data_IF_904390863016
#
_entry.id   IF_904390863016
#
_cell.length_a   1.000
_cell.length_b   1.000
_cell.length_c   1.000
_cell.angle_alpha   90.00
_cell.angle_beta   90.00
_cell.angle_gamma   90.00
#
_symmetry.space_group_name_H-M   'P 1'
#
loop_
_entity.id
_entity.type
_entity.pdbx_description
1 polymer ?
#
# COMPACT_ATOMS: atom_id res chain seq x y z
N UNK A 1 16.94 3.30 23.44
CA UNK A 1 17.18 1.83 23.88
C UNK A 1 15.77 1.58 23.89
N UNK A 2 15.13 1.19 22.62
CA UNK A 2 13.96 0.75 23.01
C UNK A 2 13.84 -0.70 22.65
N UNK A 3 13.15 -1.04 24.05
CA UNK A 3 12.64 -2.70 24.68
C UNK A 3 12.07 -3.04 23.03
N UNK A 4 12.47 -4.11 22.38
CA UNK A 4 11.76 -5.06 21.44
C UNK A 4 10.77 -5.65 22.53
N UNK A 5 9.37 -4.42 21.84
CA UNK A 5 7.80 -5.41 21.93
C UNK A 5 8.09 -6.42 21.75
N UNK A 6 7.81 -7.97 22.24
CA UNK A 6 7.31 -8.57 21.37
C UNK A 6 6.31 -8.68 20.49
N UNK A 7 6.26 -8.98 19.38
CA UNK A 7 5.20 -9.75 18.54
C UNK A 7 4.62 -10.45 19.00
N UNK A 8 3.50 -10.17 19.33
CA UNK A 8 2.68 -10.97 19.99
C UNK A 8 1.90 -11.74 18.56
N UNK A 9 2.41 -12.95 18.67
CA UNK A 9 2.76 -13.77 17.46
C UNK A 9 1.45 -14.90 17.67
N UNK A 10 0.69 -14.76 18.80
CA UNK A 10 -0.80 -15.65 19.14
C UNK A 10 -2.16 -15.11 18.92
N UNK A 11 -3.04 -15.31 18.03
CA UNK A 11 -3.99 -14.92 18.10
C UNK A 11 -4.97 -14.48 19.53
N UNK A 12 -5.02 -15.13 20.30
CA UNK A 12 -5.71 -15.34 21.72
C UNK A 12 -5.18 -14.55 22.36
N UNK A 13 -3.63 -14.30 22.79
CA UNK A 13 -2.99 -13.31 23.61
C UNK A 13 -3.31 -11.58 23.01
N UNK A 14 -3.52 -11.66 21.68
CA UNK A 14 -3.71 -10.22 20.88
C UNK A 14 -4.73 -10.32 21.30
N UNK A 15 -6.08 -10.82 21.86
CA UNK A 15 -7.25 -10.95 21.67
C UNK A 15 -7.52 -10.71 23.26
N UNK A 16 -7.36 -11.15 24.28
CA UNK A 16 -6.95 -11.00 25.52
C UNK A 16 -6.32 -9.75 25.82
N UNK A 17 -5.50 -8.80 25.29
CA UNK A 17 -4.67 -8.07 25.78
C UNK A 17 -5.72 -6.48 25.37
N UNK A 18 -5.84 -5.74 26.30
CA UNK A 18 -6.29 -4.62 26.21
C UNK A 18 -5.56 -3.22 26.37
N UNK A 19 -4.38 -3.71 25.20
CA UNK A 19 -3.15 -2.30 25.18
C UNK A 19 -3.48 -1.66 23.77
N UNK A 20 -4.83 -2.01 23.20
CA UNK A 20 -5.13 -1.19 22.08
C UNK A 20 -5.80 0.21 22.30
N UNK A 21 -5.51 1.20 21.33
CA UNK A 21 -7.35 2.01 21.20
C UNK A 21 -7.82 1.42 20.76
N UNK A 22 -9.43 1.92 21.47
CA UNK A 22 -10.74 0.96 21.04
C UNK A 22 -11.12 1.31 20.06
N UNK A 23 -11.92 0.61 18.71
CA UNK A 23 -12.07 0.35 17.68
C UNK A 23 -11.39 1.37 16.74
N UNK A 24 -10.57 1.34 16.95
CA UNK A 24 -9.65 1.98 15.94
C UNK A 24 -8.31 1.03 15.41
N UNK A 25 -8.21 0.82 13.60
CA UNK A 25 -7.37 0.27 13.07
C UNK A 25 -6.73 1.21 11.93
N UNK A 26 -5.69 0.07 11.70
CA UNK A 26 -4.69 0.72 10.42
C UNK A 26 -5.08 -0.31 9.01
N UNK A 27 -5.35 1.02 8.17
CA UNK A 27 -4.96 -0.61 6.94
C UNK A 27 -4.19 -0.07 5.74
N UNK A 28 -3.42 -1.32 5.18
CA UNK A 28 -2.34 -0.25 4.25
C UNK A 28 -2.67 -1.30 3.03
N UNK A 29 -2.81 0.18 1.83
CA UNK A 29 -2.90 -0.67 0.40
C UNK A 29 -1.81 -0.57 -0.17
N UNK A 30 -1.08 -1.34 -0.31
CA UNK A 30 0.15 -1.61 -0.87
C UNK A 30 -0.06 -1.74 -2.36
N UNK A 31 0.56 -0.88 -3.28
CA UNK A 31 0.41 -0.87 -4.67
C UNK A 31 2.01 -1.19 -4.97
N UNK A 32 2.08 -2.15 -6.32
CA UNK A 32 3.28 -2.60 -6.71
C UNK A 32 3.42 -2.71 -7.89
N UNK A 33 4.48 -2.15 -8.79
CA UNK A 33 4.44 -2.24 -9.90
C UNK A 33 5.67 -3.11 -10.81
N UNK A 34 4.69 -4.00 -11.67
CA UNK A 34 5.82 -4.62 -12.65
C UNK A 34 5.54 -5.11 -13.61
N UNK A 35 6.76 -5.31 -14.72
CA UNK A 35 6.51 -5.29 -15.53
C UNK A 35 4.69 -4.79 -16.46
N UNK A 36 5.15 -3.31 -16.59
CA UNK A 36 3.89 -2.53 -16.83
C UNK A 36 2.50 -2.76 -16.50
N UNK A 37 2.47 -3.73 -15.33
CA UNK A 37 1.69 -4.09 -14.81
C UNK A 37 1.52 -3.16 -13.17
N UNK A 38 0.46 -2.96 -12.58
CA UNK A 38 -0.17 -2.43 -10.98
C UNK A 38 -0.61 -3.35 -10.34
N UNK A 39 -0.28 -3.89 -9.61
CA UNK A 39 -0.57 -5.28 -8.53
C UNK A 39 -0.83 -4.39 -7.43
N UNK A 40 -1.86 -5.20 -6.39
CA UNK A 40 -1.55 -4.27 -5.07
C UNK A 40 -1.71 -6.05 -4.10
N UNK A 41 -0.95 -5.66 -2.87
CA UNK A 41 -0.70 -7.04 -2.12
C UNK A 41 -1.68 -7.10 -1.04
N UNK A 42 -1.79 -8.34 -1.44
CA UNK A 42 -3.78 -9.07 -0.37
C UNK A 42 -2.74 -10.20 0.52
N UNK A 43 -3.10 -10.58 1.66
CA UNK A 43 -3.04 -11.48 2.64
C UNK A 43 -4.48 -11.82 2.52
N UNK A 44 -4.34 -13.75 2.25
CA UNK A 44 -5.57 -14.71 2.66
C UNK A 44 -5.48 -14.66 4.54
N UNK A 45 -6.47 -14.85 4.79
CA UNK A 45 -7.29 -15.24 6.41
C UNK A 45 -6.75 -17.02 6.20
N UNK A 46 -6.52 -17.44 7.30
CA UNK A 46 -6.31 -18.90 7.70
C UNK A 46 -7.54 -19.54 7.60
N UNK A 47 -7.47 -20.67 6.91
CA UNK A 47 -9.03 -21.59 6.58
C UNK A 47 -9.92 -20.77 6.36
N UNK A 48 -9.93 -19.69 5.51
CA UNK A 48 -10.70 -18.85 5.00
C UNK A 48 -10.78 -18.50 3.69
N UNK A 49 -11.97 -18.40 2.63
CA UNK A 49 -11.29 -18.18 1.25
C UNK A 49 -11.85 -16.40 1.47
N UNK A 50 -11.27 -15.70 2.18
CA UNK A 50 -11.21 -14.31 2.21
C UNK A 50 -9.72 -13.90 2.11
N UNK A 51 -9.42 -12.20 1.38
CA UNK A 51 -8.66 -11.50 1.32
C UNK A 51 -8.60 -10.44 2.08
N UNK A 52 -7.43 -9.92 2.30
CA UNK A 52 -7.58 -8.30 3.14
C UNK A 52 -6.04 -7.93 2.79
N UNK A 53 -6.24 -5.94 2.78
CA UNK A 53 -5.22 -5.67 2.80
C UNK A 53 -4.23 -5.56 4.28
N UNK A 54 -3.00 -5.47 4.06
CA UNK A 54 -2.53 -5.23 5.53
C UNK A 54 -2.94 -4.63 6.58
N UNK A 55 -3.58 -4.95 7.47
CA UNK A 55 -4.09 -4.48 8.58
C UNK A 55 -4.05 -4.58 10.08
N UNK A 56 -4.10 -4.03 11.02
CA UNK A 56 -3.59 -4.00 12.58
C UNK A 56 -4.48 -3.27 13.26
N UNK A 57 -4.09 -3.29 14.72
CA UNK A 57 -4.75 -2.46 15.87
C UNK A 57 -3.79 -1.30 15.95
N UNK A 58 -3.85 -0.22 16.84
CA UNK A 58 -3.38 0.74 17.28
C UNK A 58 -2.48 0.63 18.58
N UNK A 59 -1.58 0.47 19.14
CA UNK A 59 -0.78 0.45 20.27
C UNK A 59 -1.51 1.70 21.32
N UNK A 60 -1.80 1.73 22.70
CA UNK A 60 -2.07 2.93 23.30
C UNK A 60 -0.91 3.80 23.36
N UNK A 61 0.49 3.27 22.79
CA UNK A 61 2.02 4.15 23.17
C UNK A 61 2.71 4.28 22.31
N UNK A 62 1.47 4.44 20.62
CA UNK A 62 2.24 4.77 19.62
C UNK A 62 1.24 5.51 18.95
N UNK A 63 2.01 6.37 17.67
CA UNK A 63 1.27 7.08 17.10
C UNK A 63 0.60 6.76 15.52
N UNK A 64 -0.08 6.86 15.12
CA UNK A 64 -0.86 6.27 14.18
C UNK A 64 -0.14 6.15 12.45
N UNK A 65 0.87 6.64 12.29
CA UNK A 65 2.26 6.57 11.23
C UNK A 65 3.10 5.44 11.54
N UNK A 66 3.23 5.33 13.30
CA UNK A 66 4.25 4.38 13.59
C UNK A 66 3.68 2.92 13.52
N UNK A 67 2.04 2.90 14.08
CA UNK A 67 1.29 1.84 13.95
C UNK A 67 1.10 1.35 12.58
N UNK A 68 0.98 2.14 11.53
CA UNK A 68 0.76 1.82 10.18
C UNK A 68 1.82 1.48 9.89
N UNK A 69 3.48 1.90 9.80
CA UNK A 69 4.68 1.08 9.90
C UNK A 69 4.86 -0.55 9.85
N UNK A 70 4.86 -0.07 11.84
CA UNK A 70 4.67 -1.30 12.24
C UNK A 70 4.07 -2.54 12.11
N UNK A 71 2.61 -2.28 11.65
CA UNK A 71 1.32 -3.28 10.67
C UNK A 71 2.58 -3.83 9.32
N UNK A 72 2.38 -2.94 8.75
CA UNK A 72 3.03 -3.34 7.08
C UNK A 72 4.12 -3.97 7.53
N UNK A 73 5.21 -3.79 8.51
CA UNK A 73 6.44 -4.96 8.39
C UNK A 73 6.16 -5.83 9.32
N UNK A 74 5.44 -6.28 10.37
CA UNK A 74 4.86 -7.54 10.98
C UNK A 74 3.84 -7.88 9.97
N UNK A 75 3.34 -7.82 9.20
CA UNK A 75 2.31 -8.64 8.21
C UNK A 75 3.26 -8.97 6.67
N UNK A 76 4.28 -8.02 6.36
CA UNK A 76 5.03 -7.92 5.12
C UNK A 76 6.30 -7.96 5.01
N UNK A 77 7.20 -7.75 5.99
CA UNK A 77 8.31 -7.42 6.47
C UNK A 77 9.18 -6.13 5.56
N UNK A 78 8.14 -5.48 5.04
CA UNK A 78 8.64 -3.99 4.12
C UNK A 78 8.90 -2.82 5.18
N UNK A 79 9.82 -2.09 5.54
CA UNK A 79 11.02 -1.82 6.01
C UNK A 79 11.03 -0.26 4.76
N UNK A 80 11.35 0.90 5.81
CA UNK A 80 11.58 2.18 4.93
C UNK A 80 10.29 2.27 3.93
N UNK A 81 9.13 1.58 3.62
CA UNK A 81 8.25 2.52 2.90
C UNK A 81 7.56 3.60 3.27
N UNK A 82 7.25 4.54 2.37
CA UNK A 82 7.05 5.77 2.18
C UNK A 82 5.16 5.69 2.15
N UNK A 83 4.99 5.54 3.83
CA UNK A 83 3.27 5.28 4.22
C UNK A 83 2.60 7.06 4.05
N UNK A 84 1.26 7.02 3.28
CA UNK A 84 0.99 8.27 3.28
C UNK A 84 -0.68 7.83 3.40
N UNK A 85 -1.26 8.63 4.91
CA UNK A 85 -2.57 8.29 4.91
C UNK A 85 -3.42 8.73 4.16
N UNK A 86 -4.18 8.45 3.18
CA UNK A 86 -5.45 8.87 2.19
C UNK A 86 -6.51 8.70 2.57
N UNK A 87 -7.50 7.86 3.47
CA UNK A 87 -8.90 8.06 3.78
C UNK A 87 -9.22 7.25 5.28
N UNK A 88 -10.61 8.06 5.79
CA UNK A 88 -11.02 6.90 6.78
C UNK A 88 -12.45 6.10 6.86
N UNK A 89 -12.05 5.03 7.41
CA UNK A 89 -12.97 4.26 6.73
C UNK A 89 -14.55 4.01 8.05
N UNK A 90 -15.38 4.65 7.74
CA UNK A 90 -16.51 4.45 8.75
C UNK A 90 -17.74 4.17 8.81
N UNK A 91 -17.67 3.42 7.84
CA UNK A 91 -19.17 3.13 7.39
C UNK A 91 -19.58 2.38 8.36
N UNK A 92 -21.12 2.32 8.69
CA UNK A 92 -21.85 1.67 9.65
C UNK A 92 -22.07 -0.09 9.34
N UNK A 93 -21.57 -0.15 7.99
CA UNK A 93 -21.66 -1.77 7.67
C UNK A 93 -20.43 -2.07 7.28
N UNK A 94 -19.71 -1.56 7.61
CA UNK A 94 -17.99 -2.44 6.81
C UNK A 94 -17.94 -3.35 7.55
N UNK A 95 -18.14 -4.00 8.95
CA UNK A 95 -18.22 -4.91 9.84
C UNK A 95 -19.29 -6.37 9.51
N UNK A 96 -20.49 -5.75 8.92
CA UNK A 96 -21.45 -6.71 9.02
C UNK A 96 -20.69 -8.69 8.33
N UNK A 97 -19.89 -8.40 7.69
CA UNK A 97 -19.57 -9.51 7.43
C UNK A 97 -19.30 -10.76 8.21
N UNK A 98 -19.11 -10.43 9.43
CA UNK A 98 -18.89 -11.26 10.59
C UNK A 98 -17.30 -12.05 10.05
N UNK A 99 -16.58 -11.73 9.60
CA UNK A 99 -15.16 -12.24 9.52
C UNK A 99 -14.44 -12.33 10.54
N UNK A 100 -14.27 -11.80 11.85
CA UNK A 100 -13.35 -12.23 12.92
C UNK A 100 -14.32 -13.20 13.26
N UNK A 101 -15.56 -12.99 13.52
CA UNK A 101 -16.26 -14.53 14.44
C UNK A 101 -15.78 -15.63 13.59
N UNK A 102 -16.26 -15.59 12.71
CA UNK A 102 -15.81 -17.03 11.30
C UNK A 102 -14.12 -17.02 11.82
N UNK A 103 -13.26 -16.18 11.79
CA UNK A 103 -11.71 -16.99 12.10
C UNK A 103 -11.78 -16.98 13.54
N UNK A 104 -12.44 -16.65 14.63
CA UNK A 104 -12.10 -17.41 15.89
C UNK A 104 -12.73 -18.41 16.21
N UNK A 105 -14.08 -18.69 15.19
CA UNK A 105 -14.63 -19.99 15.54
C UNK A 105 -14.15 -21.12 14.31
N UNK A 106 -13.11 -20.91 13.42
CA UNK A 106 -12.24 -21.96 12.59
C UNK A 106 -10.97 -22.39 14.02
N UNK A 107 -10.87 -20.90 15.07
CA UNK A 107 -9.75 -21.21 15.70
C UNK A 107 -10.13 -21.82 16.71
N UNK A 108 -11.47 -22.32 17.02
CA UNK A 108 -12.06 -22.88 18.45
C UNK A 108 -11.57 -21.98 19.28
N UNK A 109 -11.50 -20.49 19.71
CA UNK A 109 -11.09 -18.97 20.09
C UNK A 109 -12.74 -19.09 20.63
N UNK A 110 -13.17 -19.51 22.06
CA UNK A 110 -14.51 -18.59 22.36
C UNK A 110 -14.37 -17.28 22.98
N UNK A 111 -15.47 -16.20 22.46
CA UNK A 111 -15.09 -14.93 23.01
C UNK A 111 -16.83 -14.25 23.41
N UNK A 112 -16.62 -13.88 24.28
CA UNK A 112 -18.36 -13.33 24.63
C UNK A 112 -18.64 -12.23 23.40
N UNK A 113 -19.90 -12.58 23.21
CA UNK A 113 -20.59 -11.96 22.06
C UNK A 113 -20.58 -9.89 22.27
N UNK A 114 -20.02 -9.44 23.91
CA UNK A 114 -19.84 -7.97 23.83
C UNK A 114 -18.12 -7.56 23.38
N UNK A 115 -17.78 -8.74 23.30
CA UNK A 115 -16.38 -8.81 23.36
C UNK A 115 -15.64 -7.45 21.96
N UNK A 116 -14.57 -6.40 22.64
CA UNK A 116 -14.47 -5.28 21.56
C UNK A 116 -14.02 -6.15 20.06
N UNK A 117 -13.28 -7.07 19.59
CA UNK A 117 -13.09 -7.70 18.42
C UNK A 117 -14.53 -7.95 17.23
N UNK A 118 -15.77 -7.67 18.24
CA UNK A 118 -16.86 -8.12 17.43
C UNK A 118 -17.63 -6.63 17.50
N UNK A 119 -17.53 -5.79 17.69
CA UNK A 119 -17.69 -4.41 17.55
C UNK A 119 -17.00 -3.61 16.33
N UNK A 120 -17.72 -2.81 15.79
CA UNK A 120 -17.66 -1.81 14.78
C UNK A 120 -16.34 -0.67 14.93
N UNK A 121 -15.25 -1.25 13.91
CA UNK A 121 -14.14 -0.53 14.11
C UNK A 121 -14.18 0.67 12.94
N UNK A 122 -13.22 2.16 12.96
CA UNK A 122 -12.96 3.00 12.07
C UNK A 122 -11.79 2.62 11.50
N UNK A 123 -11.18 2.63 10.13
CA UNK A 123 -9.81 2.39 9.97
C UNK A 123 -9.26 3.66 9.14
N UNK A 124 -8.24 3.85 9.52
CA UNK A 124 -7.25 4.50 9.00
C UNK A 124 -7.05 4.04 8.10
N UNK A 125 -7.07 4.11 6.71
CA UNK A 125 -6.30 3.68 5.15
C UNK A 125 -4.64 4.74 4.70
N UNK A 126 -3.85 3.91 4.78
CA UNK A 126 -2.75 3.91 4.53
C UNK A 126 -2.39 3.47 3.21
N UNK A 127 -1.61 4.74 1.99
CA UNK A 127 -1.39 4.14 0.63
C UNK A 127 -0.08 4.11 0.72
N UNK A 128 0.78 3.07 -0.17
CA UNK A 128 2.31 3.11 -0.65
C UNK A 128 2.18 2.57 -2.09
N UNK A 129 3.52 2.62 -3.03
CA UNK A 129 3.46 2.37 -4.15
C UNK A 129 5.15 1.99 -3.95
N UNK A 130 5.34 0.88 -4.26
CA UNK A 130 6.64 -0.19 -4.26
C UNK A 130 6.81 -0.67 -5.23
N UNK A 131 8.25 -1.06 -5.30
CA UNK A 131 8.75 -2.07 -5.90
C UNK A 131 8.22 -3.74 -5.53
N UNK A 132 7.67 -4.22 -6.76
CA UNK A 132 6.75 -5.11 -6.47
C UNK A 132 8.09 -6.44 -6.06
N UNK A 133 9.31 -5.96 -6.44
CA UNK A 133 10.19 -7.73 -6.18
C UNK A 133 10.93 -7.33 -4.67
N UNK A 134 10.31 -6.11 -4.11
CA UNK A 134 10.94 -5.81 -2.60
C UNK A 134 10.36 -6.87 -1.63
N UNK A 135 9.16 -7.63 -2.00
CA UNK A 135 8.24 -8.19 -0.96
C UNK A 135 8.83 -9.64 -0.79
N UNK A 136 9.09 -10.47 0.38
CA UNK A 136 8.88 -11.73 0.61
C UNK A 136 7.88 -11.84 1.67
N UNK A 137 7.31 -12.86 1.55
CA UNK A 137 5.75 -13.93 2.36
C UNK A 137 5.98 -14.85 3.16
N UNK A 138 5.74 -13.79 4.41
CA UNK A 138 5.77 -14.81 5.64
C UNK A 138 4.01 -14.92 5.88
N UNK A 139 4.17 -16.36 6.10
CA UNK A 139 2.97 -16.54 6.75
C UNK A 139 2.70 -15.78 8.46
N UNK A 140 1.70 -15.49 8.78
CA UNK A 140 1.56 -15.02 10.65
C UNK A 140 0.53 -16.13 11.10
N UNK A 141 0.24 -15.58 12.62
CA UNK A 141 -0.94 -16.62 12.98
C UNK A 141 -2.70 -16.27 12.85
N UNK A 142 -2.39 -15.00 11.49
CA UNK A 142 -3.69 -14.46 11.32
C UNK A 142 -3.66 -15.00 9.88
N UNK A 143 -2.47 -15.17 8.93
CA UNK A 143 -2.95 -14.76 7.55
C UNK A 143 -2.11 -16.35 6.91
N UNK A 144 -2.31 -16.89 5.70
CA UNK A 144 -1.65 -18.33 5.70
C UNK A 144 -0.68 -17.67 4.54
N UNK A 145 -1.11 -17.17 3.46
CA UNK A 145 -0.39 -16.23 2.16
C UNK A 145 -0.41 -15.02 2.13
N UNK A 146 0.86 -14.01 1.75
CA UNK A 146 1.03 -12.96 1.01
C UNK A 146 0.91 -12.69 -0.24
N UNK A 147 0.25 -12.10 -1.64
CA UNK A 147 0.26 -12.57 -2.77
C UNK A 147 -0.19 -11.19 -3.16
N UNK A 148 0.53 -10.95 -4.41
CA UNK A 148 0.36 -9.92 -5.52
C UNK A 148 -1.06 -10.18 -6.16
N UNK A 149 -1.85 -9.61 -6.43
CA UNK A 149 -3.21 -9.48 -7.29
C UNK A 149 -3.28 -8.78 -8.47
N UNK A 150 -3.49 -8.60 -9.56
CA UNK A 150 -3.86 -8.07 -10.48
C UNK A 150 -5.12 -7.16 -9.94
N UNK A 151 -5.00 -5.53 -10.04
CA UNK A 151 -6.01 -4.64 -9.70
C UNK A 151 -7.10 -4.75 -9.93
N UNK A 152 -7.38 -5.71 -11.65
CA UNK A 152 -8.51 -5.67 -11.75
C UNK A 152 -9.39 -7.07 -11.84
N UNK A 153 -8.17 -7.62 -10.93
CA UNK A 153 -8.73 -9.20 -10.68
C UNK A 153 -8.84 -9.69 -9.07
N UNK A 154 -9.27 -8.98 -8.75
CA UNK A 154 -9.25 -9.06 -6.74
C UNK A 154 -9.91 -10.51 -6.54
N UNK A 155 -9.75 -11.01 -5.41
CA UNK A 155 -10.46 -12.22 -5.06
C UNK A 155 -11.41 -11.85 -4.06
N UNK A 156 -12.25 -13.13 -3.67
CA UNK A 156 -12.87 -12.38 -2.56
C UNK A 156 -12.66 -11.58 -1.35
N UNK A 157 -12.70 -10.43 -0.69
CA UNK A 157 -12.40 -9.14 0.27
C UNK A 157 -13.29 -9.83 0.75
N UNK A 158 -12.27 -9.55 2.43
CA UNK A 158 -13.03 -9.31 3.87
C UNK A 158 -13.37 -7.72 4.06
N UNK A 159 -14.34 -8.03 4.78
CA UNK A 159 -14.92 -6.52 4.77
C UNK A 159 -15.31 -5.23 3.90
N UNK A 160 -14.43 -4.05 4.12
CA UNK A 160 -14.98 -3.04 2.78
C UNK A 160 -13.53 -3.02 1.76
N UNK A 161 -12.50 -4.20 2.13
CA UNK A 161 -11.15 -3.91 1.54
C UNK A 161 -11.23 -3.56 -0.19
N UNK A 162 -12.06 -4.09 -0.37
CA UNK A 162 -12.12 -4.06 -2.16
C UNK A 162 -12.47 -2.03 -2.05
N UNK A 163 -13.36 -2.25 -1.47
CA UNK A 163 -13.88 -0.25 -1.30
C UNK A 163 -12.52 0.36 -1.01
N UNK A 164 -11.51 0.30 0.09
CA UNK A 164 -10.15 0.28 0.19
C UNK A 164 -9.01 0.61 -1.00
N UNK A 165 -8.87 -0.47 -1.66
CA UNK A 165 -8.00 -0.66 -2.66
C UNK A 165 -8.52 0.19 -4.01
N UNK A 166 -10.00 0.64 -4.23
CA UNK A 166 -10.86 1.22 -5.38
C UNK A 166 -10.42 2.54 -4.91
N UNK A 167 -10.42 3.23 -3.52
CA UNK A 167 -9.70 4.18 -3.10
C UNK A 167 -8.54 4.78 -2.91
N UNK A 168 -8.06 3.60 -2.47
CA UNK A 168 -6.40 3.87 -2.70
C UNK A 168 -5.81 4.13 -4.04
N UNK A 169 -6.40 3.31 -4.80
CA UNK A 169 -5.84 3.54 -6.47
C UNK A 169 -6.65 5.09 -6.70
N UNK A 170 -7.63 5.67 -6.43
CA UNK A 170 -8.13 6.97 -7.19
C UNK A 170 -7.21 7.82 -6.37
N UNK A 171 -6.92 7.94 -4.70
CA UNK A 171 -5.91 8.60 -4.11
C UNK A 171 -4.40 8.20 -4.72
N UNK A 172 -4.23 7.36 -5.04
CA UNK A 172 -2.41 7.33 -6.10
C UNK A 172 -2.61 7.67 -7.35
N UNK A 173 -3.99 7.73 -8.46
CA UNK A 173 -4.18 8.41 -9.38
C UNK A 173 -3.71 9.53 -9.56
N UNK A 174 -4.62 10.41 -8.18
CA UNK A 174 -4.61 12.23 -8.21
C UNK A 174 -3.42 12.47 -7.54
N UNK A 175 -2.72 11.53 -7.13
CA UNK A 175 -1.36 12.11 -6.52
C UNK A 175 -0.26 11.74 -6.96
N UNK A 176 -0.10 10.78 -8.47
CA UNK A 176 1.06 9.74 -9.14
C UNK A 176 2.36 10.88 -9.29
N UNK A 177 2.58 12.39 -9.33
CA UNK A 177 3.47 12.67 -9.69
C UNK A 177 4.13 12.59 -8.45
N UNK A 178 3.83 12.79 -7.20
CA UNK A 178 4.34 12.84 -5.98
C UNK A 178 4.93 11.17 -5.37
N UNK A 179 4.00 10.61 -5.78
CA UNK A 179 3.92 8.85 -5.09
C UNK A 179 4.92 8.26 -5.81
N UNK A 180 4.97 8.50 -7.38
CA UNK A 180 5.93 8.04 -8.05
C UNK A 180 7.72 8.43 -7.47
N UNK A 181 7.77 9.94 -7.57
CA UNK A 181 9.19 10.43 -6.79
C UNK A 181 10.02 9.44 -5.91
N UNK A 182 8.79 9.21 -4.91
CA UNK A 182 8.80 8.50 -3.16
C UNK A 182 8.99 7.34 -3.76
N UNK A 183 8.70 6.40 -4.76
CA UNK A 183 8.85 4.63 -4.47
C UNK A 183 9.71 4.34 -5.22
N UNK A 184 11.00 5.05 -5.42
CA UNK A 184 12.00 4.33 -6.10
C UNK A 184 11.90 3.37 -7.26
N UNK A 185 10.87 3.27 -8.06
CA UNK A 185 9.79 2.44 -8.81
C UNK A 185 11.16 2.47 -9.65
N UNK A 186 11.84 3.61 -10.45
CA UNK A 186 12.47 4.03 -11.53
C UNK A 186 14.21 3.53 -10.85
N UNK A 187 15.41 2.91 -12.00
CA UNK A 187 16.86 3.19 -11.77
C UNK A 187 16.78 4.50 -11.20
N UNK A 188 17.96 4.77 -10.59
CA UNK A 188 18.49 6.37 -10.39
C UNK A 188 18.75 7.19 -11.76
N UNK A 189 18.82 6.37 -12.98
CA UNK A 189 18.53 6.83 -14.28
C UNK A 189 18.28 6.16 -15.01
N UNK A 190 16.87 6.79 -15.45
CA UNK A 190 15.80 6.42 -16.41
C UNK A 190 15.52 7.06 -17.81
N UNK A 191 14.88 6.69 -18.73
CA UNK A 191 14.25 7.28 -19.86
C UNK A 191 13.23 7.96 -20.10
N UNK A 192 12.79 9.14 -20.77
CA UNK A 192 11.46 9.24 -20.59
C UNK A 192 10.37 8.26 -20.90
N UNK A 193 10.22 7.44 -21.51
CA UNK A 193 10.15 6.27 -22.10
C UNK A 193 9.55 5.33 -20.59
N UNK A 194 10.62 4.92 -20.09
CA UNK A 194 10.16 4.01 -18.79
C UNK A 194 9.65 4.48 -17.78
N UNK A 195 9.46 6.08 -17.56
CA UNK A 195 8.63 6.90 -16.89
C UNK A 195 7.31 7.01 -17.08
N UNK A 196 6.98 7.57 -18.77
CA UNK A 196 5.49 7.28 -19.47
C UNK A 196 5.34 5.82 -19.17
N UNK A 197 5.89 4.75 -19.04
CA UNK A 197 5.29 3.48 -19.20
C UNK A 197 4.84 3.02 -17.77
N UNK A 198 5.81 3.88 -16.71
CA UNK A 198 5.55 3.60 -15.53
C UNK A 198 4.23 4.35 -14.89
N UNK A 199 3.85 5.51 -15.43
CA UNK A 199 2.90 6.45 -15.39
C UNK A 199 1.24 5.34 -16.27
N UNK A 200 1.69 5.52 -17.39
CA UNK A 200 0.18 4.42 -18.19
C UNK A 200 -0.28 3.12 -17.17
N UNK A 201 0.88 2.78 -16.51
CA UNK A 201 0.67 1.42 -16.02
C UNK A 201 -0.38 2.21 -14.36
N UNK A 202 -0.04 2.91 -14.11
CA UNK A 202 -0.86 3.59 -12.99
C UNK A 202 -2.23 3.93 -12.82
N UNK A 203 -2.30 4.67 -14.25
CA UNK A 203 -3.20 5.95 -14.73
C UNK A 203 -4.05 4.51 -15.24
N UNK A 204 -3.81 3.34 -15.84
CA UNK A 204 -4.53 2.52 -16.58
C UNK A 204 -4.71 2.51 -17.85
N UNK A 205 -4.23 3.73 -18.85
CA UNK A 205 -4.13 4.46 -20.15
C UNK A 205 -3.35 5.42 -20.88
N UNK A 206 -3.10 4.62 -21.89
CA UNK A 206 -2.21 5.36 -23.04
C UNK A 206 -1.62 7.11 -22.66
N UNK A 207 -0.66 7.28 -22.72
CA UNK A 207 -0.26 8.44 -22.64
C UNK A 207 0.03 8.93 -24.02
N UNK A 208 -0.08 10.23 -24.45
CA UNK A 208 0.40 10.77 -25.78
C UNK A 208 1.54 11.41 -25.38
N UNK A 209 2.83 11.03 -25.84
CA UNK A 209 4.44 11.41 -25.54
C UNK A 209 4.60 12.72 -25.43
N UNK A 210 4.17 13.40 -26.83
CA UNK A 210 4.75 14.63 -26.51
C UNK A 210 3.95 15.48 -25.62
N UNK A 211 2.97 15.15 -25.20
CA UNK A 211 2.06 15.72 -24.17
C UNK A 211 2.85 15.26 -23.08
N UNK A 212 3.28 14.27 -22.27
CA UNK A 212 3.63 13.87 -21.09
C UNK A 212 5.13 14.27 -21.30
N UNK A 213 5.90 14.11 -21.83
CA UNK A 213 7.10 14.84 -22.12
C UNK A 213 7.12 16.18 -21.75
N UNK A 214 6.35 17.24 -21.97
CA UNK A 214 6.17 18.11 -21.21
C UNK A 214 5.62 18.82 -20.27
N UNK A 215 4.54 17.85 -20.15
CA UNK A 215 4.65 18.16 -18.54
C UNK A 215 5.22 17.67 -17.69
N UNK A 216 5.86 16.28 -17.56
CA UNK A 216 7.10 15.61 -16.86
C UNK A 216 8.29 17.27 -16.97
N UNK A 217 8.69 17.67 -17.87
CA UNK A 217 9.76 18.76 -18.03
C UNK A 217 9.03 20.02 -17.33
N UNK A 218 7.54 20.42 -17.26
CA UNK A 218 6.96 21.31 -16.71
C UNK A 218 7.39 21.36 -15.17
N UNK A 219 6.85 20.37 -14.79
CA UNK A 219 6.87 19.86 -13.34
C UNK A 219 8.32 20.41 -12.52
N UNK A 220 9.30 20.39 -13.10
CA UNK A 220 10.71 20.68 -12.61
C UNK A 220 10.86 19.79 -11.51
N UNK A 221 10.47 18.67 -11.92
CA UNK A 221 11.22 17.05 -10.93
C UNK A 221 12.34 16.71 -11.32
N UNK A 222 12.66 16.77 -12.76
CA UNK A 222 13.50 16.11 -13.35
C UNK A 222 15.15 16.76 -13.71
N UNK A 223 16.13 16.27 -13.43
CA UNK A 223 17.53 16.38 -14.28
C UNK A 223 17.97 16.06 -15.31
N UNK A 224 17.96 16.45 -16.47
CA UNK A 224 18.06 15.54 -17.93
C UNK A 224 20.08 15.10 -17.49
N UNK A 225 20.01 13.86 -17.96
CA UNK A 225 21.87 14.22 -17.95
C UNK A 225 22.10 13.48 -19.43
N UNK A 226 23.13 13.17 -19.78
CA UNK A 226 23.50 12.45 -21.12
C UNK A 226 22.38 11.58 -21.69
N UNK A 227 23.42 11.40 -22.89
CA UNK A 227 22.41 10.35 -23.85
C UNK A 227 22.95 8.83 -23.57
N UNK A 228 21.50 7.83 -23.68
CA UNK A 228 21.78 6.41 -23.88
C UNK A 228 22.09 5.88 -24.98
N UNK A 229 23.52 5.42 -24.86
CA UNK A 229 23.79 5.20 -26.34
C UNK A 229 24.21 3.52 -26.38
N UNK A 230 22.97 2.47 -26.97
CA UNK A 230 22.33 1.16 -26.75
C UNK A 230 22.88 0.70 -27.89
N UNK A 231 23.75 1.23 -28.70
CA UNK A 231 24.78 0.67 -30.04
C UNK A 231 23.56 0.55 -31.08
N UNK A 232 22.19 1.24 -31.16
CA UNK A 232 21.28 0.91 -32.20
C UNK A 232 21.02 2.26 -33.04
N UNK A 233 20.62 1.65 -34.42
CA UNK A 233 20.14 2.37 -35.35
C UNK A 233 20.16 3.75 -35.11
N UNK A 234 18.95 3.98 -34.19
CA UNK A 234 18.12 5.11 -33.70
C UNK A 234 18.76 6.26 -32.19
N UNK A 235 17.88 7.29 -32.77
CA UNK A 235 18.90 8.24 -32.06
C UNK A 235 18.49 8.13 -30.30
N UNK A 236 20.00 8.29 -30.01
CA UNK A 236 20.26 7.80 -28.40
C UNK A 236 18.71 8.90 -27.88
N UNK A 237 18.22 8.50 -26.42
CA UNK A 237 17.17 9.07 -25.92
C UNK A 237 18.30 9.62 -24.55
N UNK A 238 17.83 10.51 -24.03
CA UNK A 238 18.27 11.23 -23.03
C UNK A 238 17.81 10.43 -22.28
N UNK A 239 18.81 9.64 -20.51
CA UNK A 239 18.36 10.03 -19.50
C UNK A 239 18.32 11.11 -18.76
N UNK A 240 17.21 10.58 -17.79
CA UNK A 240 16.52 11.71 -16.45
C UNK A 240 17.24 10.87 -14.82
N UNK A 241 17.04 12.24 -13.94
CA UNK A 241 16.90 11.29 -12.91
C UNK A 241 15.81 12.75 -12.27
N UNK A 242 15.59 12.12 -10.77
CA UNK A 242 14.53 12.67 -9.79
C UNK A 242 15.70 13.64 -8.97
N UNK A 243 15.05 14.89 -9.10
CA UNK A 243 15.72 15.85 -8.08
C UNK A 243 15.52 15.72 -6.47
N UNK A 244 16.64 15.59 -5.72
CA UNK A 244 16.63 15.24 -4.06
C UNK A 244 15.84 16.01 -3.72
N UNK A 245 15.34 17.28 -3.90
CA UNK A 245 14.83 18.24 -3.54
C UNK A 245 13.99 19.07 -4.12
N UNK A 246 12.73 18.81 -5.06
CA UNK A 246 11.98 19.02 -5.96
C UNK A 246 11.19 20.49 -5.51
N UNK A 247 11.13 21.26 -5.58
CA UNK A 247 10.20 22.72 -5.07
C UNK A 247 8.77 22.32 -6.24
N UNK A 248 8.24 21.35 -5.41
CA UNK A 248 6.60 20.72 -6.69
C UNK A 248 6.10 22.03 -5.95
N UNK A 249 5.55 23.39 -7.22
CA UNK A 249 4.50 24.07 -6.99
C UNK A 249 3.25 23.14 -7.39
N UNK A 250 2.63 23.42 -5.72
CA UNK A 250 1.42 23.19 -5.66
C UNK A 250 0.74 23.76 -6.33
N UNK A 251 0.07 23.48 -7.61
CA UNK A 251 -1.21 23.91 -8.24
C UNK A 251 -2.37 24.22 -7.38
N UNK A 252 -2.17 25.19 -6.71
CA UNK A 252 -3.86 25.45 -6.03
C UNK A 252 -4.68 24.99 -6.93
N UNK A 253 -6.03 24.04 -6.70
CA UNK A 253 -6.83 23.75 -7.35
C UNK A 253 -7.79 25.22 -6.79
N UNK A 254 -7.60 26.05 -7.39
CA UNK A 254 -9.00 27.23 -7.17
C UNK A 254 -10.00 26.52 -8.09
#
# INVERSE_FOLDING_TARGET
>A
MTENKKIKTNLKELIDTKDFVDHVSVDCVIFGFHKDSLKVLLLKYHDLDLWSVPGGFIFNDENLNDAAARTLYERTHLSDVFLEQFYTFGDIKRTENNVHQKLLENKNIEVDKSHWIYQRFISVGYCALIDYTLTYTFPDSFNEVCQWFDIDKLPNMAFDHQEMIEKGLLYLRKNIDYQVMGSNLLPDKFTMKELQHLYEAILGEPLRRNNFQRKMLSLNILERLEKHYTGSANKAPYLYKFLENPEIKNNDFS
#
